data_IF_277915132828
#
_entry.id   IF_277915132828
#
_cell.length_a   1.000
_cell.length_b   1.000
_cell.length_c   1.000
_cell.angle_alpha   90.00
_cell.angle_beta   90.00
_cell.angle_gamma   90.00
#
_symmetry.space_group_name_H-M   'P 1'
#
loop_
_entity.id
_entity.type
_entity.pdbx_description
1 polymer ?
#
# COMPACT_ATOMS: atom_id res chain seq x y z
N UNK A 1 23.16 24.28 17.27
CA UNK A 1 22.45 23.12 16.65
C UNK A 1 23.02 23.17 15.36
N UNK A 2 23.18 21.86 15.47
CA UNK A 2 23.90 21.30 13.75
C UNK A 2 22.68 20.77 12.83
N UNK A 3 22.52 21.61 12.37
CA UNK A 3 21.19 21.40 11.28
C UNK A 3 21.52 21.64 9.68
N UNK A 4 20.86 20.58 8.81
CA UNK A 4 21.29 20.31 7.69
C UNK A 4 20.23 20.50 7.11
N UNK A 5 20.29 21.38 5.78
CA UNK A 5 19.24 21.69 4.66
C UNK A 5 19.50 20.88 3.26
N UNK A 6 18.23 20.72 3.14
CA UNK A 6 18.10 19.82 1.84
C UNK A 6 16.77 20.81 0.99
N UNK A 7 16.54 20.67 -0.55
CA UNK A 7 15.87 20.75 -1.17
C UNK A 7 14.97 20.00 -1.63
N UNK A 8 13.47 19.66 -1.38
CA UNK A 8 13.23 18.74 -1.14
C UNK A 8 12.24 18.30 -3.09
N UNK A 9 12.22 19.66 -3.20
CA UNK A 9 11.16 20.24 -4.90
C UNK A 9 10.82 21.71 -4.93
N UNK A 10 11.91 21.77 -5.94
CA UNK A 10 12.48 23.00 -6.51
C UNK A 10 11.51 24.01 -7.24
N UNK A 11 10.51 23.44 -7.90
CA UNK A 11 9.19 23.75 -8.50
C UNK A 11 8.50 24.02 -7.33
N UNK A 12 8.11 23.41 -6.46
CA UNK A 12 7.28 23.86 -4.83
C UNK A 12 7.66 24.57 -3.85
N UNK A 13 8.76 24.97 -4.58
CA UNK A 13 9.71 26.32 -3.24
C UNK A 13 9.82 25.11 -1.43
N UNK A 14 9.79 23.74 -2.00
CA UNK A 14 10.10 22.88 -0.41
C UNK A 14 11.10 22.58 -0.28
N UNK A 15 11.44 22.65 0.90
CA UNK A 15 13.10 22.31 1.77
C UNK A 15 12.84 21.66 3.07
N UNK A 16 13.76 20.79 3.42
CA UNK A 16 13.78 20.39 4.82
C UNK A 16 14.97 20.81 5.75
N UNK A 17 14.94 20.93 6.91
CA UNK A 17 15.95 21.30 7.89
C UNK A 17 15.81 19.75 8.53
N UNK A 18 16.82 19.04 8.83
CA UNK A 18 16.84 18.21 9.65
C UNK A 18 18.09 18.81 10.73
N UNK A 19 17.61 18.16 11.96
CA UNK A 19 18.04 19.19 13.35
C UNK A 19 18.61 17.60 14.15
N UNK A 20 19.62 17.26 13.99
CA UNK A 20 20.55 16.33 15.19
C UNK A 20 19.97 16.65 16.68
N UNK A 21 19.58 15.89 17.47
CA UNK A 21 19.35 15.65 18.53
C UNK A 21 20.05 15.31 19.25
N UNK A 22 19.83 14.92 20.51
CA UNK A 22 21.02 14.02 20.93
C UNK A 22 20.55 12.46 20.78
N UNK A 23 21.71 11.69 21.10
CA UNK A 23 21.56 10.18 20.86
C UNK A 23 21.66 9.91 19.11
N UNK A 24 21.95 10.91 18.46
CA UNK A 24 21.51 10.55 17.21
C UNK A 24 19.82 10.72 16.57
N UNK A 25 19.35 11.32 17.57
CA UNK A 25 17.79 11.31 17.12
C UNK A 25 18.16 12.03 15.84
N UNK A 26 17.06 12.49 15.17
CA UNK A 26 16.62 13.15 13.62
C UNK A 26 15.25 14.02 13.96
N UNK A 27 14.93 15.13 13.98
CA UNK A 27 13.85 15.89 13.55
C UNK A 27 14.02 16.50 12.19
N UNK A 28 12.83 16.76 11.87
CA UNK A 28 12.59 16.77 10.18
C UNK A 28 11.91 17.94 10.66
N UNK A 29 11.99 19.34 9.77
CA UNK A 29 11.20 20.04 9.57
C UNK A 29 11.34 20.79 8.21
N UNK A 30 10.14 20.37 7.85
CA UNK A 30 9.61 20.53 6.11
C UNK A 30 9.00 22.42 6.29
N UNK A 31 9.71 23.07 5.10
CA UNK A 31 9.06 24.66 4.89
C UNK A 31 8.87 24.25 3.34
N UNK A 32 7.61 24.70 3.05
CA UNK A 32 6.99 24.94 1.83
C UNK A 32 6.20 26.41 1.29
N UNK A 33 6.15 26.86 0.60
CA UNK A 33 5.54 28.18 0.15
C UNK A 33 4.15 27.49 0.33
N UNK A 34 3.20 28.28 0.25
CA UNK A 34 1.82 28.65 -0.08
C UNK A 34 1.08 27.79 -1.11
N UNK A 35 0.65 26.87 -1.36
CA UNK A 35 0.25 26.57 -2.68
C UNK A 35 -1.50 27.30 -3.11
N UNK A 36 -1.52 27.07 -4.22
CA UNK A 36 -2.94 28.10 -4.78
C UNK A 36 -3.06 29.73 -4.52
N UNK A 37 -2.59 30.08 -3.65
CA UNK A 37 -2.48 31.98 -3.58
C UNK A 37 -1.39 31.95 -2.21
N UNK A 38 -1.37 33.18 -2.03
CA UNK A 38 -0.85 33.91 -1.06
C UNK A 38 -1.15 33.84 0.69
N UNK A 39 -2.30 33.65 0.80
CA UNK A 39 -2.74 32.70 1.96
C UNK A 39 -2.53 31.55 2.64
N UNK A 40 -2.85 31.39 3.38
CA UNK A 40 -2.62 30.06 4.03
C UNK A 40 -3.90 29.37 4.08
N UNK A 41 -4.98 29.66 4.15
CA UNK A 41 -6.40 29.48 3.85
C UNK A 41 -6.51 28.91 2.42
N UNK A 42 -6.12 29.60 1.70
CA UNK A 42 -5.64 28.91 0.29
C UNK A 42 -5.02 27.60 -0.23
N UNK A 43 -3.65 27.74 0.58
CA UNK A 43 -3.29 26.34 0.99
C UNK A 43 -3.64 25.09 1.34
N UNK A 44 -4.48 25.52 2.40
CA UNK A 44 -5.01 24.60 3.36
C UNK A 44 -6.30 23.94 2.73
N UNK A 45 -7.04 24.57 1.60
CA UNK A 45 -7.96 24.09 0.31
C UNK A 45 -7.61 23.60 -0.41
N UNK A 46 -6.15 23.68 -0.94
CA UNK A 46 -5.49 22.79 -1.92
C UNK A 46 -4.83 21.46 -1.11
N UNK A 47 -5.28 21.15 -0.45
CA UNK A 47 -4.55 19.62 0.21
C UNK A 47 -5.26 18.83 -0.32
N UNK A 48 -4.97 17.65 0.34
CA UNK A 48 -5.58 16.64 -0.29
C UNK A 48 -7.03 16.34 0.58
N UNK A 49 -7.16 15.99 1.95
CA UNK A 49 -8.14 15.91 3.05
C UNK A 49 -8.04 16.95 4.14
N UNK A 50 -9.62 16.82 4.18
CA UNK A 50 -9.81 18.03 5.62
C UNK A 50 -8.87 17.63 6.66
N UNK A 51 -8.55 16.78 6.95
CA UNK A 51 -7.97 16.29 8.39
C UNK A 51 -6.39 16.52 8.43
N UNK A 52 -5.92 16.87 7.03
CA UNK A 52 -4.30 17.34 6.60
C UNK A 52 -4.43 18.83 6.33
N UNK A 53 -5.33 19.58 6.46
CA UNK A 53 -6.19 21.43 6.10
C UNK A 53 -5.56 21.20 7.29
N UNK A 54 -5.56 21.31 8.53
CA UNK A 54 -5.63 21.82 9.75
C UNK A 54 -4.13 22.37 9.95
N UNK A 55 -3.92 23.96 10.15
CA UNK A 55 -2.88 24.46 10.71
C UNK A 55 -2.74 24.84 12.12
N UNK A 56 -1.83 25.19 12.79
CA UNK A 56 -1.85 25.70 13.93
C UNK A 56 -0.78 27.02 13.99
N UNK A 57 -1.31 28.37 14.41
CA UNK A 57 -0.83 29.61 13.99
C UNK A 57 0.16 29.70 15.70
N UNK A 58 1.30 29.80 15.29
CA UNK A 58 2.45 29.79 16.63
C UNK A 58 1.90 31.45 17.16
N UNK A 59 1.99 32.31 16.62
CA UNK A 59 2.12 33.64 17.16
C UNK A 59 0.75 33.80 17.72
N UNK A 60 -0.27 33.29 17.16
CA UNK A 60 -1.80 33.75 18.08
C UNK A 60 -1.81 32.72 18.90
N UNK A 61 -1.43 31.71 18.92
CA UNK A 61 -1.88 29.90 19.67
C UNK A 61 -3.36 29.76 19.24
N UNK A 62 -3.27 29.46 18.21
CA UNK A 62 -4.99 29.36 17.66
C UNK A 62 -4.71 28.34 16.60
N UNK A 63 -5.89 27.37 16.34
CA UNK A 63 -6.02 26.46 15.40
C UNK A 63 -6.64 26.76 14.03
N UNK A 64 -6.31 27.07 12.86
CA UNK A 64 -6.79 27.41 11.64
C UNK A 64 -7.03 26.00 11.03
N UNK A 65 -9.06 26.04 11.17
CA UNK A 65 -9.33 24.90 10.37
C UNK A 65 -10.25 25.29 9.22
N UNK A 66 -10.38 25.75 7.99
CA UNK A 66 -10.95 26.67 7.45
C UNK A 66 -12.14 25.66 6.23
N UNK A 67 -12.09 24.38 7.06
CA UNK A 67 -12.59 22.90 6.32
C UNK A 67 -13.04 22.07 7.41
N UNK A 68 -13.25 22.51 8.57
CA UNK A 68 -13.69 21.45 9.27
C UNK A 68 -13.34 20.18 9.56
N UNK A 69 -11.86 20.28 9.39
CA UNK A 69 -10.98 18.85 9.40
C UNK A 69 -10.70 17.73 10.44
N UNK A 70 -11.23 19.14 12.14
CA UNK A 70 -11.18 18.38 13.44
C UNK A 70 -12.13 17.84 13.84
N UNK A 71 -13.38 18.11 12.87
CA UNK A 71 -14.56 17.89 13.00
C UNK A 71 -14.44 16.12 12.45
N UNK A 72 -13.63 16.09 11.59
CA UNK A 72 -13.64 14.98 10.49
C UNK A 72 -12.87 13.94 11.02
N UNK A 73 -11.79 14.25 11.78
CA UNK A 73 -11.26 13.42 13.00
C UNK A 73 -11.85 12.94 14.26
N UNK A 74 -13.01 13.43 14.50
CA UNK A 74 -13.50 12.89 15.59
C UNK A 74 -14.68 11.99 15.32
N UNK A 75 -14.83 12.33 13.90
CA UNK A 75 -15.62 11.52 13.25
C UNK A 75 -15.47 9.99 12.59
N UNK A 76 -13.99 10.47 12.51
CA UNK A 76 -13.17 9.00 11.78
C UNK A 76 -13.92 9.47 10.18
N UNK A 77 -13.57 10.29 9.62
CA UNK A 77 -14.15 10.22 8.07
C UNK A 77 -12.59 10.89 7.21
N UNK A 78 -12.87 10.35 6.48
CA UNK A 78 -11.71 10.81 5.17
C UNK A 78 -12.61 11.58 4.08
N UNK A 79 -12.66 12.52 3.91
CA UNK A 79 -13.28 13.56 3.30
C UNK A 79 -11.95 14.59 2.21
N UNK A 80 -12.16 14.62 1.21
CA UNK A 80 -11.78 15.28 0.20
C UNK A 80 -11.71 17.12 0.75
N UNK A 81 -10.50 17.87 0.57
CA UNK A 81 -10.58 19.45 0.68
C UNK A 81 -11.05 20.01 -0.64
N UNK A 82 -11.49 19.84 -1.63
CA UNK A 82 -12.15 20.41 -2.58
C UNK A 82 -12.79 18.81 -4.11
N UNK A 83 -13.61 19.22 -4.96
CA UNK A 83 -13.94 18.30 -5.81
C UNK A 83 -12.83 17.99 -7.01
N UNK A 84 -12.17 19.21 -6.86
CA UNK A 84 -11.01 19.45 -7.80
C UNK A 84 -9.34 18.84 -7.50
N UNK A 85 -9.39 18.33 -5.83
CA UNK A 85 -8.36 18.44 -5.22
C UNK A 85 -7.68 16.78 -5.85
N UNK A 86 -9.44 15.95 -6.36
CA UNK A 86 -8.74 14.54 -7.10
C UNK A 86 -8.33 14.47 -8.29
N UNK A 87 -8.76 15.32 -9.19
CA UNK A 87 -8.51 15.66 -10.54
C UNK A 87 -7.15 16.10 -10.71
N UNK A 88 -6.62 16.91 -9.58
CA UNK A 88 -5.11 18.10 -9.68
C UNK A 88 -4.62 16.73 -9.68
N UNK A 89 -4.44 15.84 -8.45
CA UNK A 89 -3.63 15.14 -8.30
C UNK A 89 -4.06 13.49 -8.24
N UNK A 90 -4.54 12.73 -8.99
CA UNK A 90 -5.28 11.50 -8.46
C UNK A 90 -4.57 10.69 -7.83
N UNK A 91 -3.03 10.45 -7.43
CA UNK A 91 -2.09 10.00 -6.36
C UNK A 91 -3.40 9.87 -5.29
N UNK A 92 -4.12 10.71 -4.67
CA UNK A 92 -4.75 10.69 -3.89
C UNK A 92 -5.71 10.12 -3.46
N UNK A 93 -6.38 9.28 -4.47
CA UNK A 93 -6.96 8.12 -4.41
C UNK A 93 -6.48 6.88 -3.63
N UNK A 94 -5.43 6.78 -4.13
CA UNK A 94 -4.19 6.02 -3.15
C UNK A 94 -3.99 6.10 -1.51
N UNK A 95 -3.55 7.77 -1.85
CA UNK A 95 -3.76 8.40 -0.50
C UNK A 95 -4.70 8.45 0.59
N UNK A 96 -6.10 8.55 0.28
CA UNK A 96 -7.38 8.31 0.60
C UNK A 96 -6.97 6.86 1.38
N UNK A 97 -7.37 5.77 0.23
CA UNK A 97 -7.28 4.66 1.02
C UNK A 97 -6.49 3.93 1.92
N UNK A 98 -5.29 4.72 1.98
CA UNK A 98 -4.16 4.52 3.06
C UNK A 98 -4.17 4.88 4.55
N UNK A 99 -4.41 6.38 4.39
CA UNK A 99 -5.08 7.17 5.46
C UNK A 99 -6.32 6.52 5.98
N UNK A 100 -7.59 6.00 5.15
CA UNK A 100 -8.60 5.32 5.18
C UNK A 100 -8.35 3.82 7.12
N UNK A 101 -6.96 3.25 5.71
CA UNK A 101 -6.70 1.73 6.57
C UNK A 101 -5.71 2.25 7.64
N UNK A 102 -5.05 3.36 7.93
CA UNK A 102 -3.75 3.60 9.13
C UNK A 102 -4.72 4.55 10.30
N UNK A 103 -5.95 4.99 10.09
CA UNK A 103 -6.58 5.39 10.68
C UNK A 103 -7.75 5.10 11.49
N UNK A 104 -8.43 3.89 10.92
CA UNK A 104 -9.37 2.96 10.96
C UNK A 104 -10.45 4.39 10.67
N UNK A 105 -10.78 5.21 9.61
CA UNK A 105 -11.54 5.77 9.29
C UNK A 105 -12.26 5.64 7.90
N UNK A 106 -13.17 5.67 8.04
CA UNK A 106 -14.11 6.04 6.54
C UNK A 106 -14.04 6.66 5.58
N UNK A 107 -13.94 6.68 4.14
CA UNK A 107 -14.23 7.41 3.49
C UNK A 107 -15.56 8.03 3.29
N UNK A 108 -16.23 9.28 2.95
CA UNK A 108 -17.32 9.72 3.22
C UNK A 108 -17.44 9.40 1.45
N UNK A 109 -19.16 9.62 1.51
CA UNK A 109 -19.43 9.13 0.12
C UNK A 109 -19.50 9.90 -0.71
N UNK A 110 -19.38 11.33 -0.60
CA UNK A 110 -19.21 11.99 -1.80
C UNK A 110 -17.71 11.69 -2.34
N UNK A 111 -16.41 11.90 -1.43
CA UNK A 111 -15.36 11.59 -1.13
C UNK A 111 -15.00 10.57 -2.19
N UNK A 112 -15.73 9.20 -1.92
CA UNK A 112 -15.75 7.99 -2.67
C UNK A 112 -16.13 7.95 -3.82
N UNK A 113 -17.18 8.72 -4.26
CA UNK A 113 -17.28 8.99 -5.76
C UNK A 113 -16.80 9.60 -6.32
N UNK A 114 -16.05 11.01 -6.37
CA UNK A 114 -15.10 11.65 -6.56
C UNK A 114 -13.90 10.76 -7.00
N UNK A 115 -13.36 9.76 -5.98
CA UNK A 115 -12.64 9.08 -6.14
C UNK A 115 -12.47 8.14 -6.95
N UNK A 116 -13.81 7.22 -7.61
CA UNK A 116 -14.45 6.70 -8.31
C UNK A 116 -14.20 7.41 -9.73
N UNK A 117 -14.36 8.59 -10.13
CA UNK A 117 -14.90 9.22 -11.06
C UNK A 117 -13.13 9.64 -11.75
N UNK A 118 -12.18 9.70 -11.08
CA UNK A 118 -10.84 10.27 -11.01
C UNK A 118 -9.88 9.41 -11.16
N UNK A 119 -9.91 7.85 -10.85
CA UNK A 119 -9.52 6.82 -11.26
C UNK A 119 -8.80 6.57 -12.45
N UNK A 120 -9.29 6.87 -13.89
CA UNK A 120 -9.17 6.74 -15.02
C UNK A 120 -8.07 8.23 -15.36
N UNK A 121 -7.88 9.07 -14.60
CA UNK A 121 -6.59 10.09 -14.08
C UNK A 121 -5.24 9.43 -13.71
N UNK A 122 -5.59 8.13 -13.12
CA UNK A 122 -3.95 7.47 -12.59
C UNK A 122 -2.74 7.68 -13.11
N UNK A 123 -2.91 7.34 -14.60
CA UNK A 123 -1.57 6.83 -15.71
C UNK A 123 -1.37 8.41 -15.78
N UNK A 124 -1.78 9.42 -15.45
CA UNK A 124 -1.24 10.85 -15.36
C UNK A 124 -0.05 11.10 -14.39
N UNK A 125 -0.01 9.88 -13.16
CA UNK A 125 1.05 10.01 -11.80
C UNK A 125 2.17 9.67 -12.52
N UNK A 126 3.39 10.21 -12.32
CA UNK A 126 4.12 9.20 -11.86
C UNK A 126 4.25 7.87 -11.68
N UNK A 127 5.03 6.95 -12.22
CA UNK A 127 5.41 5.22 -12.11
C UNK A 127 5.66 5.68 -10.32
N UNK A 128 6.73 6.50 -9.79
CA UNK A 128 7.02 6.19 -9.02
C UNK A 128 6.66 6.72 -7.55
N UNK A 129 5.24 7.61 -7.91
CA UNK A 129 4.07 7.99 -6.67
C UNK A 129 3.31 7.00 -6.68
N UNK A 130 2.65 6.39 -8.19
CA UNK A 130 2.06 5.41 -7.92
C UNK A 130 2.66 3.89 -7.15
N UNK A 131 3.80 3.90 -7.34
CA UNK A 131 4.61 2.49 -6.86
C UNK A 131 4.34 3.31 -5.09
N UNK A 132 5.02 3.96 -4.87
CA UNK A 132 5.41 4.52 -3.02
C UNK A 132 3.94 4.58 -2.38
N UNK A 133 2.64 5.10 -3.02
CA UNK A 133 1.53 5.07 -2.28
C UNK A 133 1.06 3.02 -2.47
N UNK A 134 1.32 2.79 -3.11
CA UNK A 134 0.51 1.28 -3.41
C UNK A 134 1.76 0.71 -2.51
N UNK A 135 3.29 0.53 -1.67
CA UNK A 135 3.73 -0.23 -1.50
C UNK A 135 3.21 0.21 0.30
N UNK A 136 3.10 1.99 0.67
CA UNK A 136 2.75 2.00 2.10
C UNK A 136 1.37 1.73 2.56
N UNK A 137 0.34 1.27 1.22
CA UNK A 137 -0.84 0.52 1.73
C UNK A 137 -0.56 -0.84 1.98
N UNK A 138 0.14 -2.34 1.41
CA UNK A 138 0.63 -3.28 1.49
C UNK A 138 1.27 -3.40 2.88
N UNK A 139 2.11 -2.71 3.12
CA UNK A 139 2.84 -2.98 4.13
C UNK A 139 2.22 -2.15 5.68
N UNK A 140 1.25 -1.35 5.31
CA UNK A 140 0.48 -0.58 6.05
C UNK A 140 -0.81 -1.68 6.60
N UNK A 141 -1.96 -1.29 7.63
CA UNK A 141 -2.88 -2.52 8.61
C UNK A 141 -3.76 -2.44 7.15
N UNK A 142 -4.40 -3.54 7.35
CA UNK A 142 -5.76 -3.87 6.77
C UNK A 142 -4.94 -4.46 4.75
N UNK A 143 -4.35 -4.93 4.59
CA UNK A 143 -3.76 -4.78 3.15
C UNK A 143 -5.20 -5.12 2.55
N UNK A 144 -5.81 -6.63 2.87
CA UNK A 144 -6.92 -6.67 1.93
C UNK A 144 -7.71 -6.23 1.75
N UNK A 145 -8.20 -5.40 2.74
CA UNK A 145 -9.60 -4.70 3.09
C UNK A 145 -9.00 -3.38 2.23
N UNK A 146 -7.57 -2.81 2.04
CA UNK A 146 -7.26 -1.82 1.18
C UNK A 146 -7.10 -1.99 -0.25
N UNK A 147 -6.98 -3.22 -0.80
CA UNK A 147 -6.80 -3.54 -1.96
C UNK A 147 -8.14 -3.95 -2.49
N UNK A 148 -9.38 -4.54 -1.59
CA UNK A 148 -10.72 -4.59 -1.84
C UNK A 148 -11.26 -3.13 -2.01
N UNK A 149 -10.86 -2.11 -1.34
CA UNK A 149 -11.64 -0.71 -1.50
C UNK A 149 -10.56 0.03 -2.83
N UNK A 150 -9.72 -0.50 -3.09
CA UNK A 150 -8.98 0.10 -4.56
C UNK A 150 -9.88 -0.40 -5.96
N UNK A 151 -10.15 -2.16 -5.45
CA UNK A 151 -10.81 -2.71 -6.51
C UNK A 151 -12.07 -1.66 -6.69
N UNK A 152 -13.25 -1.80 -5.57
CA UNK A 152 -14.04 -1.10 -5.64
C UNK A 152 -14.27 0.50 -6.21
N UNK A 153 -13.09 1.04 -5.86
CA UNK A 153 -12.96 2.47 -6.77
C UNK A 153 -12.69 2.61 -8.14
N UNK A 154 -12.36 0.69 -9.02
CA UNK A 154 -12.02 0.91 -10.27
C UNK A 154 -10.36 1.27 -10.46
N UNK A 155 -10.15 1.20 -9.54
CA UNK A 155 -7.78 1.80 -9.72
C UNK A 155 -7.64 0.67 -10.42
N UNK A 156 -7.56 -0.58 -10.17
CA UNK A 156 -6.80 -1.20 -10.72
C UNK A 156 -6.47 -1.20 -12.80
N UNK A 157 -7.93 -1.50 -13.04
CA UNK A 157 -7.67 -0.88 -14.59
C UNK A 157 -6.57 -0.09 -15.35
N UNK A 158 -6.47 0.81 -14.39
CA UNK A 158 -5.23 1.86 -14.68
C UNK A 158 -4.04 1.73 -14.05
N UNK A 159 -4.11 0.84 -12.64
CA UNK A 159 -3.15 0.90 -11.88
C UNK A 159 -1.99 -0.42 -12.65
N UNK A 160 -2.95 -1.40 -12.36
CA UNK A 160 -2.17 -2.63 -12.76
C UNK A 160 -3.57 -3.56 -12.97
N UNK A 161 -3.82 -3.41 -14.41
CA UNK A 161 -5.23 -4.05 -15.46
C UNK A 161 -4.10 -5.91 -14.91
N UNK A 162 -3.61 -6.03 -14.54
CA UNK A 162 -3.25 -7.37 -14.55
C UNK A 162 -4.09 -7.88 -13.37
N UNK A 163 -4.30 -7.65 -12.45
CA UNK A 163 -5.07 -7.91 -11.57
C UNK A 163 -6.66 -7.67 -11.48
N UNK A 164 -6.93 -7.36 -12.68
CA UNK A 164 -8.78 -6.66 -13.10
C UNK A 164 -9.16 -8.37 -13.42
N UNK A 165 -8.44 -8.74 -14.04
CA UNK A 165 -8.73 -9.98 -14.39
C UNK A 165 -8.92 -11.80 -13.61
N UNK A 166 -7.73 -11.66 -12.52
CA UNK A 166 -7.90 -12.78 -11.38
C UNK A 166 -9.17 -11.94 -10.92
N UNK A 167 -10.35 -11.27 -10.65
CA UNK A 167 -11.80 -11.14 -10.31
C UNK A 167 -12.47 -12.52 -11.26
N UNK A 168 -13.26 -13.18 -10.26
CA UNK A 168 -14.45 -14.04 -11.13
C UNK A 168 -13.48 -15.29 -11.74
N UNK A 169 -12.16 -15.54 -11.77
CA UNK A 169 -11.33 -16.79 -12.16
C UNK A 169 -11.56 -17.69 -10.86
N UNK A 170 -12.59 -18.72 -11.52
CA UNK A 170 -12.55 -19.74 -10.30
C UNK A 170 -11.46 -21.06 -10.07
N UNK A 171 -11.48 -21.61 -9.65
CA UNK A 171 -10.29 -22.22 -9.34
C UNK A 171 -11.26 -24.04 -8.88
N UNK A 172 -10.17 -25.12 -9.44
CA UNK A 172 -11.06 -26.55 -8.41
C UNK A 172 -10.86 -26.38 -6.88
N UNK A 173 -11.28 -27.26 -5.92
CA UNK A 173 -11.04 -28.11 -4.72
C UNK A 173 -9.47 -28.25 -4.83
N UNK A 174 -8.78 -27.78 -3.60
CA UNK A 174 -9.53 -27.32 -2.48
C UNK A 174 -9.57 -26.03 -2.46
N UNK A 175 -9.06 -25.60 -3.08
CA UNK A 175 -9.63 -23.71 -3.66
C UNK A 175 -11.28 -23.50 -3.49
N UNK A 176 -11.87 -22.75 -2.84
CA UNK A 176 -13.23 -22.51 -2.70
C UNK A 176 -13.34 -20.80 -2.83
N UNK A 177 -12.20 -20.02 -3.08
CA UNK A 177 -12.62 -18.63 -3.84
C UNK A 177 -12.44 -19.03 -5.14
N UNK A 178 -12.40 -17.58 -5.65
CA UNK A 178 -12.12 -17.29 -7.21
C UNK A 178 -10.09 -16.96 -7.18
N UNK A 179 -10.00 -16.65 -7.70
CA UNK A 179 -7.84 -15.89 -7.71
C UNK A 179 -7.97 -14.87 -6.84
N UNK A 180 -9.13 -13.87 -7.06
CA UNK A 180 -8.86 -12.69 -6.16
C UNK A 180 -8.96 -12.67 -4.98
N UNK A 181 -10.40 -13.21 -4.45
CA UNK A 181 -11.07 -13.72 -3.30
C UNK A 181 -9.72 -14.11 -2.41
N UNK A 182 -9.04 -15.45 -3.11
CA UNK A 182 -7.85 -16.04 -2.58
C UNK A 182 -6.70 -14.74 -2.44
N UNK A 183 -6.48 -14.26 -3.04
CA UNK A 183 -4.95 -13.40 -3.23
C UNK A 183 -5.50 -12.48 -1.72
N UNK A 184 -6.62 -11.83 -1.99
CA UNK A 184 -7.25 -11.21 -0.35
C UNK A 184 -6.90 -11.83 0.57
N UNK A 185 -7.12 -12.97 0.75
CA UNK A 185 -6.71 -13.95 1.89
C UNK A 185 -5.44 -14.43 2.79
N UNK A 186 -4.76 -14.11 1.50
CA UNK A 186 -3.23 -14.40 1.49
C UNK A 186 -2.76 -13.08 2.36
N UNK A 187 -2.88 -12.14 1.58
CA UNK A 187 -2.77 -10.82 2.35
C UNK A 187 -2.89 -10.53 3.90
N UNK A 188 -4.50 -10.65 4.22
CA UNK A 188 -4.74 -10.80 5.23
C UNK A 188 -4.07 -11.82 6.09
N UNK A 189 -3.82 -13.26 6.18
CA UNK A 189 -3.21 -13.87 6.78
C UNK A 189 -1.48 -13.42 6.81
N UNK A 190 -1.13 -12.95 6.03
CA UNK A 190 0.71 -12.57 5.67
C UNK A 190 0.58 -11.29 6.76
N UNK A 191 -0.41 -10.47 7.01
CA UNK A 191 -0.48 -9.40 7.56
C UNK A 191 -0.35 -9.99 9.06
N UNK A 192 -1.37 -10.76 9.51
CA UNK A 192 -1.54 -11.64 11.03
C UNK A 192 -0.42 -12.31 11.02
N UNK A 193 0.44 -12.91 10.23
CA UNK A 193 1.54 -13.93 10.79
C UNK A 193 2.44 -12.76 10.79
N UNK A 194 2.75 -11.94 10.25
CA UNK A 194 4.16 -10.95 10.51
C UNK A 194 3.86 -9.95 11.57
N UNK A 195 2.59 -9.69 11.87
CA UNK A 195 2.38 -9.20 13.20
C UNK A 195 2.71 -10.00 14.50
N UNK A 196 1.72 -11.20 14.16
CA UNK A 196 2.10 -12.68 15.46
C UNK A 196 4.01 -11.99 15.81
N UNK A 197 4.48 -12.28 14.57
CA UNK A 197 6.14 -12.26 14.68
C UNK A 197 6.29 -10.96 15.45
N UNK A 198 6.18 -10.05 15.02
CA UNK A 198 6.50 -8.57 16.12
C UNK A 198 5.84 -8.73 17.04
N UNK A 199 5.02 -9.24 17.63
CA UNK A 199 4.60 -9.29 18.85
C UNK A 199 4.97 -10.31 20.07
N UNK A 200 5.28 -11.89 19.28
CA UNK A 200 5.82 -12.77 19.87
C UNK A 200 5.02 -13.48 20.38
N UNK A 201 3.37 -13.21 19.72
CA UNK A 201 2.02 -13.58 20.33
C UNK A 201 1.00 -14.36 19.15
N UNK A 202 0.64 -15.09 19.16
CA UNK A 202 -0.77 -15.57 18.07
C UNK A 202 -1.88 -14.72 18.78
N UNK A 203 -1.91 -14.28 20.10
CA UNK A 203 -3.41 -13.63 20.70
C UNK A 203 -4.44 -14.92 20.56
N UNK A 204 -5.72 -14.52 20.52
CA UNK A 204 -6.62 -15.82 20.43
C UNK A 204 -6.43 -16.26 19.10
N UNK A 205 -5.74 -16.73 18.04
CA UNK A 205 -5.83 -17.92 17.48
C UNK A 205 -4.93 -18.94 17.36
N UNK A 206 -5.19 -19.79 17.33
CA UNK A 206 -4.38 -21.54 18.08
C UNK A 206 -3.54 -21.53 17.00
N UNK A 207 -3.45 -21.28 15.56
CA UNK A 207 -2.57 -21.71 14.57
C UNK A 207 -1.70 -20.27 14.84
N UNK A 208 -1.87 -18.95 14.76
CA UNK A 208 -0.65 -18.15 15.28
C UNK A 208 0.20 -18.35 16.23
N UNK A 209 -0.46 -19.11 17.49
CA UNK A 209 0.14 -19.40 18.62
C UNK A 209 0.69 -20.74 18.21
N UNK A 210 0.30 -21.13 17.21
CA UNK A 210 1.09 -22.79 16.92
C UNK A 210 2.53 -22.53 16.74
N UNK A 211 2.33 -21.63 15.58
CA UNK A 211 3.37 -21.08 14.52
C UNK A 211 4.22 -20.34 15.47
N UNK A 212 4.21 -19.18 16.04
CA UNK A 212 4.96 -18.57 17.28
C UNK A 212 5.87 -19.52 17.79
N UNK A 213 5.11 -20.60 18.60
CA UNK A 213 5.32 -21.68 19.72
C UNK A 213 6.69 -22.14 18.67
N UNK A 214 6.24 -22.98 17.38
CA UNK A 214 7.30 -23.73 16.58
C UNK A 214 8.78 -22.79 16.46
N UNK A 215 8.66 -21.62 15.91
CA UNK A 215 9.40 -20.92 15.53
C UNK A 215 10.78 -20.76 16.53
N UNK A 216 10.28 -20.82 17.92
CA UNK A 216 11.32 -20.26 19.14
C UNK A 216 12.00 -20.17 19.01
N UNK A 217 13.23 -19.91 19.06
CA UNK A 217 14.34 -19.03 19.09
C UNK A 217 14.73 -18.60 17.65
N UNK A 218 14.39 -19.24 16.29
CA UNK A 218 14.31 -18.61 15.18
C UNK A 218 13.52 -17.41 14.78
N UNK A 219 12.23 -16.79 16.03
CA UNK A 219 11.34 -15.75 15.59
C UNK A 219 11.98 -14.75 15.65
N UNK A 220 12.95 -13.88 16.11
CA UNK A 220 13.72 -12.89 16.39
C UNK A 220 14.60 -12.83 15.06
N UNK A 221 14.76 -14.03 14.60
CA UNK A 221 15.51 -13.91 13.23
C UNK A 221 14.66 -13.90 11.63
N UNK A 222 13.24 -14.47 11.89
CA UNK A 222 12.72 -13.83 10.63
C UNK A 222 11.93 -12.51 11.30
N UNK A 223 11.78 -11.69 12.10
CA UNK A 223 11.15 -10.57 12.56
C UNK A 223 12.26 -9.84 11.89
N UNK A 224 13.31 -9.61 12.35
CA UNK A 224 14.49 -9.08 11.85
C UNK A 224 14.75 -8.76 10.36
N UNK A 225 14.70 -9.86 9.52
CA UNK A 225 14.66 -10.59 8.15
C UNK A 225 13.26 -9.33 7.17
N UNK A 226 11.89 -9.70 7.83
CA UNK A 226 11.02 -8.92 7.42
C UNK A 226 11.61 -7.54 7.56
N UNK A 227 11.99 -6.75 8.47
CA UNK A 227 12.01 -5.17 8.74
C UNK A 227 13.35 -4.79 8.21
N UNK A 228 14.71 -5.73 7.41
CA UNK A 228 15.48 -5.17 6.83
C UNK A 228 15.06 -4.42 5.55
N UNK A 229 15.69 -2.96 5.34
CA UNK A 229 15.73 -1.94 4.57
C UNK A 229 15.82 -2.84 3.34
N UNK A 230 15.53 -3.14 1.75
CA UNK A 230 16.17 -3.22 0.63
C UNK A 230 16.46 -1.53 0.05
N UNK A 231 16.30 -0.66 0.22
CA UNK A 231 16.43 0.61 0.14
C UNK A 231 15.78 1.71 1.35
N UNK A 232 16.59 3.20 0.72
CA UNK A 232 15.92 3.71 1.88
C UNK A 232 14.64 3.75 2.23
N UNK A 233 13.71 3.47 1.12
CA UNK A 233 12.20 3.73 0.95
C UNK A 233 11.32 2.47 1.15
N UNK A 234 11.88 1.31 1.19
CA UNK A 234 11.02 -0.30 0.92
C UNK A 234 12.14 -1.12 1.89
N UNK A 235 10.97 -1.90 2.49
CA UNK A 235 11.82 -3.67 3.15
C UNK A 235 11.57 -4.37 2.60
N UNK A 236 11.92 -5.80 2.73
CA UNK A 236 11.60 -7.40 2.69
C UNK A 236 10.18 -6.93 2.94
N UNK A 237 9.44 -6.78 3.60
CA UNK A 237 7.95 -7.23 3.85
C UNK A 237 7.26 -6.31 2.61
N UNK A 238 7.73 -5.21 2.21
CA UNK A 238 6.94 -4.33 1.48
C UNK A 238 7.12 -5.03 0.12
N UNK A 239 8.14 -5.95 -0.44
CA UNK A 239 8.33 -6.90 -1.71
C UNK A 239 7.83 -8.38 -1.09
N UNK A 240 7.45 -8.74 -0.36
CA UNK A 240 6.92 -9.86 0.31
C UNK A 240 5.69 -9.40 -0.11
N UNK A 241 4.92 -8.61 0.61
CA UNK A 241 3.48 -8.41 0.29
C UNK A 241 3.07 -7.48 -1.16
N UNK A 242 3.98 -7.33 -1.82
CA UNK A 242 4.26 -7.04 -3.32
C UNK A 242 3.83 -8.55 -4.16
N UNK A 243 5.07 -9.42 -3.89
CA UNK A 243 4.95 -10.59 -4.67
C UNK A 243 3.76 -11.50 -3.97
N UNK A 244 3.16 -11.28 -3.31
CA UNK A 244 1.93 -11.79 -2.61
C UNK A 244 0.46 -11.52 -2.87
N UNK A 245 0.53 -10.39 -3.57
CA UNK A 245 -0.54 -9.63 -4.29
C UNK A 245 -0.84 -10.02 -5.75
N UNK A 246 0.86 -10.64 -6.19
CA UNK A 246 1.00 -11.14 -7.86
C UNK A 246 1.40 -11.91 -8.21
N UNK A 247 1.44 -13.04 -6.75
CA UNK A 247 1.50 -14.14 -7.17
C UNK A 247 1.02 -15.60 -8.08
N UNK A 248 -0.07 -15.13 -8.19
CA UNK A 248 -1.12 -15.93 -9.09
C UNK A 248 -1.78 -14.85 -9.87
N UNK A 249 -1.29 -13.83 -9.95
CA UNK A 249 -1.66 -12.86 -11.29
C UNK A 249 -2.00 -13.32 -13.03
N UNK A 250 -0.99 -14.84 -13.33
CA UNK A 250 -1.17 -15.28 -14.24
C UNK A 250 -2.38 -16.47 -14.28
N UNK A 251 -2.79 -16.68 -13.42
CA UNK A 251 -3.71 -18.12 -13.43
C UNK A 251 -5.07 -17.63 -14.72
N UNK A 252 -5.63 -16.34 -14.42
CA UNK A 252 -6.53 -16.35 -15.33
C UNK A 252 -6.53 -16.51 -16.94
N UNK A 253 -4.54 -16.31 -17.29
CA UNK A 253 -4.44 -16.27 -18.94
C UNK A 253 -3.74 -18.19 -18.97
N UNK A 254 -3.46 -18.51 -18.04
CA UNK A 254 -2.96 -19.83 -17.87
C UNK A 254 -4.27 -21.13 -17.84
N UNK A 255 -5.22 -20.69 -17.45
CA UNK A 255 -6.60 -21.36 -17.48
C UNK A 255 -6.67 -22.63 -18.49
N UNK A 256 -6.91 -23.40 -18.08
CA UNK A 256 -6.84 -24.60 -18.72
C UNK A 256 -8.10 -25.91 -17.89
N UNK A 257 -9.11 -26.36 -18.35
CA UNK A 257 -9.77 -27.54 -17.98
C UNK A 257 -9.98 -28.90 -18.89
N UNK A 258 -9.36 -29.68 -17.64
CA UNK A 258 -9.47 -31.27 -18.24
C UNK A 258 -10.55 -32.19 -18.50
N UNK A 259 -10.19 -33.37 -19.06
CA UNK A 259 -11.19 -33.94 -19.11
C UNK A 259 -11.89 -34.38 -17.96
N UNK A 260 -12.09 -34.16 -17.12
CA UNK A 260 -13.17 -34.59 -16.01
C UNK A 260 -13.80 -33.11 -15.45
N UNK A 261 -13.37 -31.93 -15.92
CA UNK A 261 -13.81 -31.27 -15.59
C UNK A 261 -12.84 -29.91 -14.55
N UNK A 262 -11.62 -30.95 -14.44
CA UNK A 262 -11.00 -29.97 -12.92
C UNK A 262 -10.42 -28.34 -13.98
N UNK A 263 -10.11 -27.72 -13.26
CA UNK A 263 -9.58 -26.44 -13.54
C UNK A 263 -7.99 -26.81 -13.31
N UNK A 264 -7.32 -26.17 -14.42
CA UNK A 264 -6.00 -26.36 -13.89
C UNK A 264 -4.89 -24.85 -14.36
N UNK A 265 -3.77 -24.94 -13.80
CA UNK A 265 -3.15 -23.27 -13.91
C UNK A 265 -1.52 -23.85 -14.27
N UNK A 266 -1.40 -24.39 -15.66
CA UNK A 266 0.13 -24.33 -16.12
C UNK A 266 0.99 -23.52 -15.79
N UNK A 267 1.95 -23.85 -15.64
CA UNK A 267 3.33 -22.54 -15.62
C UNK A 267 2.50 -20.93 -15.11
N UNK A 268 1.24 -20.83 -13.99
CA UNK A 268 0.96 -19.55 -13.66
C UNK A 268 2.56 -18.77 -12.92
N UNK A 269 2.99 -19.64 -12.48
CA UNK A 269 3.98 -19.62 -11.48
C UNK A 269 5.38 -18.90 -12.28
N UNK A 270 5.55 -19.36 -13.46
CA UNK A 270 6.92 -18.83 -14.37
C UNK A 270 6.12 -17.69 -15.35
N UNK A 271 5.30 -17.83 -15.74
CA UNK A 271 4.55 -16.62 -15.89
C UNK A 271 4.06 -15.35 -15.40
N UNK A 272 3.68 -15.66 -14.36
CA UNK A 272 3.29 -14.86 -13.31
C UNK A 272 4.64 -13.95 -13.16
N UNK A 273 5.54 -14.82 -12.45
CA UNK A 273 7.26 -14.07 -12.38
C UNK A 273 7.95 -13.27 -13.48
N UNK A 274 6.97 -13.52 -14.55
CA UNK A 274 7.40 -12.22 -15.46
C UNK A 274 6.61 -11.44 -15.98
N UNK A 275 5.71 -10.86 -15.88
CA UNK A 275 4.62 -10.17 -15.31
C UNK A 275 5.10 -9.36 -14.39
N UNK A 276 5.11 -9.93 -13.13
CA UNK A 276 5.82 -9.08 -12.16
C UNK A 276 7.39 -8.43 -12.39
N UNK A 277 7.84 -8.92 -12.92
CA UNK A 277 9.11 -8.33 -13.55
C UNK A 277 8.90 -7.63 -14.36
N UNK A 278 8.12 -7.64 -15.11
CA UNK A 278 7.52 -6.56 -16.16
C UNK A 278 6.95 -4.97 -15.06
N UNK A 279 5.97 -5.26 -14.45
CA UNK A 279 5.07 -4.37 -13.63
C UNK A 279 6.34 -4.10 -12.46
N UNK A 280 7.35 -4.17 -11.97
CA UNK A 280 8.46 -4.39 -11.35
C UNK A 280 9.00 -2.94 -11.82
N UNK A 281 9.49 -3.76 -13.55
CA UNK A 281 10.64 -2.20 -14.28
C UNK A 281 9.51 -1.44 -14.28
N UNK A 282 8.07 -1.33 -14.49
CA UNK A 282 7.51 0.33 -14.64
C UNK A 282 7.32 0.74 -13.94
N UNK A 283 7.36 0.27 -12.75
CA UNK A 283 7.28 0.98 -10.73
C UNK A 283 8.86 1.08 -10.75
N UNK A 284 9.62 1.19 -11.44
CA UNK A 284 11.12 1.42 -11.28
C UNK A 284 11.71 1.23 -9.60
N UNK A 285 11.12 -0.31 -9.60
CA UNK A 285 12.03 -1.23 -9.05
C UNK A 285 13.45 -1.33 -9.04
N UNK A 286 14.17 -1.74 -7.99
CA UNK A 286 15.82 -2.07 -8.49
C UNK A 286 15.77 -3.62 -8.91
N UNK A 287 17.05 -3.81 -9.30
CA UNK A 287 17.00 -5.10 -9.64
C UNK A 287 17.07 -6.04 -8.89
N UNK A 288 17.91 -6.05 -7.48
CA UNK A 288 17.22 -6.70 -6.28
C UNK A 288 15.80 -6.78 -5.73
N UNK A 289 15.24 -5.64 -5.65
CA UNK A 289 13.61 -6.08 -5.45
C UNK A 289 12.87 -7.03 -6.54
N UNK A 290 13.00 -6.79 -7.35
CA UNK A 290 12.51 -7.47 -9.06
C UNK A 290 13.00 -9.22 -8.59
N UNK A 291 14.66 -9.36 -8.26
CA UNK A 291 14.71 -10.44 -8.42
C UNK A 291 14.20 -11.35 -7.17
N UNK A 292 14.09 -10.96 -6.13
CA UNK A 292 13.46 -11.19 -4.86
C UNK A 292 11.88 -11.56 -5.05
N UNK A 293 11.07 -10.69 -5.53
CA UNK A 293 9.45 -10.85 -6.06
C UNK A 293 9.70 -11.97 -6.69
N UNK A 294 10.42 -12.55 -8.01
CA UNK A 294 10.27 -13.53 -8.68
C UNK A 294 10.80 -14.51 -8.01
N UNK A 295 11.65 -14.58 -7.77
CA UNK A 295 11.93 -15.93 -6.99
C UNK A 295 10.93 -16.21 -6.13
N UNK A 296 10.13 -15.39 -5.03
CA UNK A 296 9.46 -15.93 -4.22
C UNK A 296 7.67 -16.39 -5.34
N UNK A 297 7.35 -15.79 -6.30
CA UNK A 297 6.35 -16.35 -7.35
C UNK A 297 7.15 -17.52 -8.04
N UNK A 298 7.91 -17.39 -8.63
CA UNK A 298 8.24 -19.08 -9.31
C UNK A 298 8.12 -20.23 -8.24
N UNK A 299 8.58 -19.41 -6.74
CA UNK A 299 8.44 -20.94 -6.10
C UNK A 299 7.80 -21.41 -4.89
N UNK A 300 6.37 -20.43 -5.20
CA UNK A 300 5.42 -20.23 -4.26
C UNK A 300 4.58 -21.84 -4.21
N UNK A 301 4.91 -22.32 -5.44
CA UNK A 301 4.21 -23.23 -5.77
C UNK A 301 4.86 -24.80 -4.64
N UNK A 302 6.44 -24.80 -4.95
CA UNK A 302 6.92 -25.89 -4.42
C UNK A 302 7.05 -26.40 -2.83
N UNK A 303 6.12 -26.08 -1.86
CA UNK A 303 5.90 -26.64 -0.88
C UNK A 303 4.29 -27.52 -1.16
N UNK A 304 4.11 -27.25 -1.92
CA UNK A 304 3.01 -28.28 -2.48
C UNK A 304 3.29 -29.64 -2.76
N UNK A 305 4.29 -29.66 -3.17
CA UNK A 305 5.32 -31.04 -3.86
C UNK A 305 6.14 -31.79 -2.93
N UNK A 306 6.01 -30.78 -1.51
CA UNK A 306 7.01 -31.60 -0.22
C UNK A 306 5.61 -32.08 0.86
N UNK A 307 3.98 -32.28 0.29
CA UNK A 307 2.97 -32.10 1.55
C UNK A 307 2.09 -33.32 1.05
N UNK A 308 2.77 -34.11 -0.52
CA UNK A 308 2.39 -34.95 -0.84
C UNK A 308 3.07 -36.69 -0.92
#
# INVERSE_FOLDING_TARGET
>A
LDANFMILDEQRDTGRVIVMGENDSRTYLDFATYRGGKRLEDDLRARDFTINAIAYDLRNNSLIDPLNGAEDIRAKIIRFCSPASLTDDPIRILRGVRLAAAFDFKIDLVTRTAMKDAASLLPNVSPERQRDELFKILEGPKPDSSMRALEMLGVFPHLMPELSAMKGCEQSLPHVYDVWEHTLKVLGHLEAILAALESGSGGDDPFLTMLINSLGKYRERFESHFTESLNTDRSVRAALFFAALVHDVEKPATKTVDESGRIRFFDHDVQGAKVASMRGHKFNLSNDEIGRIKKIIFNHMRFHFFTM
#
